data_IF_302400013666
#
_entry.id   IF_302400013666
#
_cell.length_a   1.000
_cell.length_b   1.000
_cell.length_c   1.000
_cell.angle_alpha   90.00
_cell.angle_beta   90.00
_cell.angle_gamma   90.00
#
_symmetry.space_group_name_H-M   'P 1'
#
loop_
_entity.id
_entity.type
_entity.pdbx_description
1 polymer ?
#
# COMPACT_ATOMS: atom_id res chain seq x y z
N UNK A 1 4.99 1.98 -24.52
CA UNK A 1 4.51 2.13 -23.26
C UNK A 1 5.12 3.36 -22.73
N UNK A 2 4.28 3.68 -22.34
CA UNK A 2 4.52 5.36 -21.93
C UNK A 2 4.36 5.83 -20.49
N UNK A 3 5.04 4.71 -20.15
CA UNK A 3 4.60 4.35 -18.63
C UNK A 3 5.87 5.23 -17.06
N UNK A 4 5.15 6.33 -16.98
CA UNK A 4 6.20 7.42 -16.26
C UNK A 4 6.18 7.18 -14.99
N UNK A 5 7.00 6.93 -14.15
CA UNK A 5 7.32 7.05 -13.00
C UNK A 5 6.66 4.89 -12.52
N UNK A 6 6.97 4.20 -13.73
CA UNK A 6 6.74 2.90 -13.56
C UNK A 6 7.21 1.79 -14.01
N UNK A 7 7.07 0.57 -14.08
CA UNK A 7 7.71 -0.18 -14.48
C UNK A 7 6.86 -1.34 -15.96
N UNK A 8 7.33 -1.45 -17.15
CA UNK A 8 5.89 -1.58 -18.61
C UNK A 8 6.46 -2.90 -18.26
N UNK A 9 5.43 -4.15 -18.03
CA UNK A 9 5.63 -5.73 -17.87
C UNK A 9 4.30 -6.23 -19.02
N UNK A 10 4.86 -7.16 -20.12
CA UNK A 10 4.37 -7.55 -21.12
C UNK A 10 3.33 -8.57 -20.39
N UNK A 11 1.99 -9.05 -20.62
CA UNK A 11 1.38 -9.94 -20.36
C UNK A 11 0.38 -10.29 -21.53
N UNK A 12 0.76 -11.36 -22.12
CA UNK A 12 -0.13 -12.03 -23.61
C UNK A 12 0.47 -11.09 -24.24
N UNK A 13 -0.53 -9.76 -24.23
CA UNK A 13 -0.70 -8.88 -25.09
C UNK A 13 -1.04 -7.49 -24.80
N UNK A 14 -1.19 -7.73 -23.51
CA UNK A 14 -1.49 -6.39 -22.31
C UNK A 14 -0.24 -5.84 -22.02
N UNK A 15 0.11 -4.75 -21.92
CA UNK A 15 1.04 -3.73 -21.65
C UNK A 15 0.60 -3.52 -20.03
N UNK A 16 1.43 -3.49 -19.40
CA UNK A 16 0.52 -3.75 -17.88
C UNK A 16 1.69 -2.42 -17.76
N UNK A 17 1.70 -1.04 -16.97
CA UNK A 17 2.20 -0.39 -16.38
C UNK A 17 2.55 -0.45 -14.82
N UNK A 18 3.20 -1.04 -14.31
CA UNK A 18 3.31 -1.23 -12.83
C UNK A 18 4.39 -0.21 -11.87
N UNK A 19 3.23 0.36 -10.92
CA UNK A 19 4.10 1.81 -10.64
C UNK A 19 5.07 1.44 -9.77
N UNK A 20 6.58 2.79 -9.50
CA UNK A 20 7.32 2.67 -8.60
C UNK A 20 6.87 2.40 -7.27
N UNK A 21 7.25 2.27 -6.46
CA UNK A 21 7.29 2.26 -4.55
C UNK A 21 6.46 4.01 -4.50
N UNK A 22 6.13 4.53 -3.47
CA UNK A 22 5.57 5.83 -3.80
C UNK A 22 4.88 6.46 -4.69
N UNK A 23 4.45 5.42 -5.50
CA UNK A 23 3.47 6.18 -6.51
C UNK A 23 2.07 5.10 -6.42
N UNK A 24 1.10 5.32 -7.01
CA UNK A 24 -0.04 4.94 -7.09
C UNK A 24 -0.81 5.38 -8.58
N UNK A 25 -1.75 4.23 -9.28
CA UNK A 25 -2.09 3.73 -10.80
C UNK A 25 -3.28 4.86 -10.68
N UNK A 26 -2.61 5.97 -11.21
CA UNK A 26 -3.92 7.07 -11.82
C UNK A 26 -4.38 7.13 -12.88
N UNK A 27 -5.41 6.56 -13.32
CA UNK A 27 -5.83 6.02 -15.05
C UNK A 27 -4.53 5.24 -15.57
N UNK A 28 -4.28 5.96 -16.64
CA UNK A 28 -3.14 5.61 -17.17
C UNK A 28 -1.84 5.90 -16.77
N UNK A 29 -1.31 6.71 -16.18
CA UNK A 29 -0.28 7.12 -15.46
C UNK A 29 0.54 6.58 -14.12
N UNK A 30 1.60 6.52 -13.42
CA UNK A 30 2.01 6.50 -12.34
C UNK A 30 1.88 7.72 -12.04
N UNK A 31 0.85 8.51 -10.12
CA UNK A 31 0.88 9.83 -9.86
C UNK A 31 1.98 8.99 -8.98
N UNK A 32 2.63 10.67 -8.11
CA UNK A 32 2.86 10.73 -6.57
C UNK A 32 2.08 10.29 -5.78
N UNK A 33 2.56 9.62 -4.32
CA UNK A 33 1.30 9.55 -3.58
C UNK A 33 1.43 10.45 -2.56
N UNK A 34 2.40 11.10 -2.32
CA UNK A 34 2.81 12.03 -1.24
C UNK A 34 2.20 11.51 -0.11
N UNK A 35 2.50 10.36 0.50
CA UNK A 35 1.48 9.85 1.76
C UNK A 35 2.57 9.47 2.68
N UNK A 36 4.04 9.83 2.92
CA UNK A 36 5.42 9.66 3.61
C UNK A 36 5.98 8.69 3.24
N UNK A 37 7.29 8.36 3.77
CA UNK A 37 8.40 7.54 3.04
C UNK A 37 7.76 5.89 2.81
N UNK A 38 8.20 5.68 1.58
CA UNK A 38 8.07 4.13 1.10
C UNK A 38 6.24 3.99 1.24
N UNK A 39 5.37 4.92 1.40
CA UNK A 39 3.91 4.34 1.72
C UNK A 39 3.64 4.85 0.27
N UNK A 40 2.61 3.43 -0.08
CA UNK A 40 1.91 3.64 -1.61
C UNK A 40 0.87 4.01 -1.67
N UNK A 41 0.31 4.31 -2.60
CA UNK A 41 -1.67 4.52 -2.41
C UNK A 41 -2.24 4.06 -3.85
N UNK A 42 -3.12 4.02 -3.80
CA UNK A 42 -4.55 3.80 -4.71
C UNK A 42 -5.51 5.44 -4.72
N UNK A 43 -5.79 5.22 -5.92
CA UNK A 43 -6.66 6.13 -6.31
C UNK A 43 -8.16 5.41 -6.55
N UNK A 44 -9.62 5.74 -5.71
CA UNK A 44 -10.66 6.08 -6.43
C UNK A 44 -11.24 6.96 -7.49
N UNK A 45 -11.37 6.40 -8.25
CA UNK A 45 -11.77 7.62 -9.63
C UNK A 45 -13.11 7.54 -9.64
N UNK A 46 -14.04 8.01 -8.81
CA UNK A 46 -15.36 8.65 -9.11
C UNK A 46 -15.75 9.26 -10.02
N UNK A 47 -17.08 9.68 -10.11
CA UNK A 47 -17.63 10.14 -11.61
C UNK A 47 -17.52 12.19 -11.22
N UNK A 48 -17.16 12.24 -9.74
CA UNK A 48 -17.19 13.20 -9.38
C UNK A 48 -16.01 14.18 -8.93
N UNK A 49 -15.36 13.14 -8.16
CA UNK A 49 -14.25 13.43 -6.98
C UNK A 49 -13.24 12.30 -7.23
N UNK A 50 -11.62 12.47 -7.03
CA UNK A 50 -11.03 11.46 -6.69
C UNK A 50 -10.35 11.16 -5.69
N UNK A 51 -10.85 9.82 -5.33
CA UNK A 51 -10.16 10.03 -3.70
C UNK A 51 -8.62 9.41 -3.70
N UNK A 52 -7.63 9.69 -2.78
CA UNK A 52 -6.35 8.93 -2.46
C UNK A 52 -6.89 8.41 -1.30
N UNK A 53 -6.56 7.58 -1.21
CA UNK A 53 -5.79 6.57 -0.13
C UNK A 53 -4.23 5.84 -0.01
N UNK A 54 -3.50 6.19 1.12
CA UNK A 54 -2.42 6.05 1.51
C UNK A 54 -2.09 4.87 2.15
N UNK A 55 -2.03 3.67 1.16
CA UNK A 55 -1.56 2.65 1.79
C UNK A 55 0.14 2.60 2.68
N UNK A 56 -0.53 2.16 4.16
CA UNK A 56 0.74 2.01 4.80
C UNK A 56 1.37 0.63 4.74
N UNK A 57 2.43 0.44 4.26
CA UNK A 57 3.43 -0.49 4.38
C UNK A 57 3.52 -1.56 5.44
N UNK A 58 3.01 -1.09 6.56
CA UNK A 58 3.27 -1.02 7.82
C UNK A 58 1.54 -2.27 8.28
N UNK A 59 0.89 -1.73 7.52
CA UNK A 59 -0.36 -2.61 7.75
C UNK A 59 -0.85 -4.00 6.93
N UNK A 60 0.10 -3.92 5.93
CA UNK A 60 0.30 -5.21 5.28
C UNK A 60 1.30 -6.53 5.95
N UNK A 61 2.03 -5.93 6.80
CA UNK A 61 2.72 -6.74 7.41
C UNK A 61 1.66 -7.65 9.02
N UNK A 62 0.60 -7.03 9.04
CA UNK A 62 0.11 -7.43 10.59
C UNK A 62 -0.83 -8.76 10.32
N UNK A 63 -0.41 -9.69 10.26
CA UNK A 63 -1.10 -11.02 10.32
C UNK A 63 -3.09 -11.07 10.37
N UNK A 64 -3.26 -10.42 11.65
CA UNK A 64 -4.40 -10.43 11.55
C UNK A 64 -5.35 -9.60 12.42
N UNK A 65 -5.02 -8.13 11.09
CA UNK A 65 -6.16 -7.01 11.33
C UNK A 65 -5.67 -6.27 11.96
N UNK A 66 -4.42 -5.75 12.95
CA UNK A 66 -3.89 -4.52 13.95
C UNK A 66 -3.06 -3.56 12.80
N UNK A 67 -3.76 -2.57 13.37
CA UNK A 67 -3.12 -1.17 13.04
C UNK A 67 -1.58 -0.90 13.27
N UNK A 68 -0.71 -1.22 12.64
CA UNK A 68 1.10 -1.27 12.50
C UNK A 68 1.56 -0.04 12.60
N UNK A 69 2.07 0.69 13.45
CA UNK A 69 2.69 2.02 13.02
C UNK A 69 4.58 2.07 13.67
N UNK A 70 5.35 2.70 12.69
CA UNK A 70 6.95 2.23 12.79
C UNK A 70 7.62 3.40 13.52
N UNK A 71 8.02 2.87 14.98
CA UNK A 71 8.56 3.66 15.81
C UNK A 71 10.21 3.82 15.65
N UNK A 72 10.61 3.43 14.35
CA UNK A 72 12.05 3.71 14.06
C UNK A 72 12.91 2.62 14.53
N UNK A 73 12.36 1.84 15.29
CA UNK A 73 13.75 1.07 16.11
C UNK A 73 13.11 -0.54 15.91
N UNK A 74 11.72 -0.70 16.02
CA UNK A 74 10.40 -1.45 16.31
C UNK A 74 8.96 -1.35 15.39
N UNK A 75 8.98 -2.25 15.27
CA UNK A 75 7.16 -2.02 14.13
C UNK A 75 6.63 -2.41 15.52
N UNK A 76 5.32 -1.38 15.64
CA UNK A 76 4.29 -1.75 17.00
C UNK A 76 3.11 -1.98 16.07
N UNK A 77 2.18 -3.30 16.85
CA UNK A 77 1.55 -3.18 16.05
C UNK A 77 0.27 -3.37 17.26
N UNK A 78 -0.82 -2.38 16.91
CA UNK A 78 -1.98 -2.60 17.60
C UNK A 78 -2.96 -3.55 17.19
N UNK A 79 -2.58 -5.02 18.08
CA UNK A 79 -3.42 -6.09 17.57
C UNK A 79 -5.12 -6.14 17.86
N UNK A 80 -6.05 -6.69 17.13
CA UNK A 80 -7.09 -6.54 17.46
C UNK A 80 -7.49 -8.03 18.48
N UNK A 81 -7.99 -7.55 19.34
CA UNK A 81 -8.44 -9.01 20.19
C UNK A 81 -9.34 -10.37 19.42
N UNK A 82 -8.50 -11.05 19.28
CA UNK A 82 -7.57 -11.93 20.49
C UNK A 82 -6.19 -11.91 20.13
N UNK A 83 -5.45 -11.59 18.99
CA UNK A 83 -4.20 -11.56 18.68
C UNK A 83 -3.12 -10.30 19.32
N UNK A 84 -2.11 -10.61 19.29
CA UNK A 84 -1.13 -10.65 20.04
C UNK A 84 0.17 -10.67 19.23
N UNK A 85 1.53 -10.14 19.49
CA UNK A 85 2.75 -9.99 18.80
C UNK A 85 2.89 -8.73 18.31
N UNK A 86 4.30 -8.85 17.68
CA UNK A 86 4.80 -7.42 17.20
C UNK A 86 4.03 -7.57 16.03
N UNK A 87 3.84 -8.63 15.04
CA UNK A 87 2.77 -8.19 14.05
C UNK A 87 1.34 -8.59 13.85
N UNK A 88 0.85 -9.24 15.36
CA UNK A 88 -0.46 -9.66 15.55
C UNK A 88 0.00 -11.36 14.96
N UNK A 89 0.77 -11.71 15.13
CA UNK A 89 0.96 -13.13 14.53
C UNK A 89 0.55 -14.22 15.32
N UNK A 90 0.14 -14.31 16.40
CA UNK A 90 -0.59 -15.10 17.92
C UNK A 90 -1.43 -14.82 17.90
N UNK A 91 -2.32 -15.93 18.25
CA UNK A 91 -3.88 -15.66 18.72
C UNK A 91 -3.91 -16.26 20.64
N UNK A 92 -4.60 -15.51 21.10
CA UNK A 92 -4.88 -16.10 22.59
C UNK A 92 -5.60 -17.12 22.82
N UNK A 93 -6.13 -17.96 22.27
CA UNK A 93 -6.79 -19.01 21.94
C UNK A 93 -6.57 -19.93 22.70
#
# INVERSE_FOLDING_TARGET
CDCENGKCRINKFEVICECLPEYGKYKDACKACDCGTGANCTFDVGFWSTDKYCLDPLQQQSQNGGTCKDEGKELKCACKSPYLGDLCERSND
#
